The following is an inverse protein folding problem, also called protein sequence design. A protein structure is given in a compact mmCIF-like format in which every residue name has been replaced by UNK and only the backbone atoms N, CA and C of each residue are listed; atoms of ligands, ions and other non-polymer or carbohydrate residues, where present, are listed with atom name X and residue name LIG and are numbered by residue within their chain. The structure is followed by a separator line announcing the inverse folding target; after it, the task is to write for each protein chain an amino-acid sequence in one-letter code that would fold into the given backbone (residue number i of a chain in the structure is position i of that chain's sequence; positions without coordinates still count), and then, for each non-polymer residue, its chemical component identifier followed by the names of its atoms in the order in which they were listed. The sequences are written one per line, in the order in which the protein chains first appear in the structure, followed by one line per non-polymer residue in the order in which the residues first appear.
data_IF_180724075197
#
_entry.id   IF_180724075197
#
_cell.length_a   1.000
_cell.length_b   1.000
_cell.length_c   1.000
_cell.angle_alpha   90.00
_cell.angle_beta   90.00
_cell.angle_gamma   90.00
#
_symmetry.space_group_name_H-M   'P 1'
#
loop_
_entity.id
_entity.type
_entity.pdbx_description
1 polymer ?
#
# COMPACT_ATOMS: atom_id res chain seq x y z
N UNK A 1 -23.86 29.08 5.22
CA UNK A 1 -23.50 27.76 5.43
C UNK A 1 -22.89 26.74 4.32
N UNK A 2 -21.67 26.73 4.50
CA UNK A 2 -20.61 26.16 3.19
C UNK A 2 -20.64 24.46 3.56
N UNK A 3 -22.04 24.28 2.19
CA UNK A 3 -21.94 22.85 1.89
C UNK A 3 -20.59 21.53 1.56
N UNK A 4 -20.58 20.76 2.51
CA UNK A 4 -18.88 20.01 2.39
C UNK A 4 -19.45 19.49 1.12
N UNK A 5 -18.61 19.95 -0.07
CA UNK A 5 -18.32 19.24 -0.70
C UNK A 5 -17.64 17.88 -1.21
N UNK A 6 -19.15 16.60 -1.05
CA UNK A 6 -18.71 15.32 -1.24
C UNK A 6 -18.06 14.84 -2.65
N UNK A 7 -16.47 14.87 -2.39
CA UNK A 7 -16.17 14.05 -3.76
C UNK A 7 -16.60 12.57 -3.85
N UNK A 8 -16.95 12.27 -4.93
CA UNK A 8 -17.38 11.09 -5.62
C UNK A 8 -15.77 10.27 -5.17
N UNK A 9 -16.34 8.77 -4.62
CA UNK A 9 -15.39 8.06 -4.04
C UNK A 9 -15.22 6.87 -5.70
N UNK A 10 -14.11 6.70 -5.68
CA UNK A 10 -14.04 5.78 -7.16
C UNK A 10 -13.34 4.06 -6.68
N UNK A 11 -13.90 3.25 -6.56
CA UNK A 11 -13.24 2.01 -6.27
C UNK A 11 -11.80 1.64 -7.26
N UNK A 12 -11.26 0.34 -6.97
CA UNK A 12 -10.08 0.70 -7.86
C UNK A 12 -10.56 -0.17 -9.29
N UNK A 13 -11.47 -1.15 -9.34
CA UNK A 13 -11.82 -1.20 -10.65
C UNK A 13 -12.55 -0.35 -11.37
N UNK A 14 -13.31 0.54 -10.85
CA UNK A 14 -13.50 1.92 -11.73
C UNK A 14 -12.47 2.74 -11.87
N UNK A 15 -11.61 2.94 -11.12
CA UNK A 15 -10.28 3.52 -12.07
C UNK A 15 -9.33 2.70 -13.03
N UNK A 16 -9.20 1.72 -12.81
CA UNK A 16 -8.92 0.70 -13.94
C UNK A 16 -9.69 1.21 -15.10
N UNK A 17 -10.54 0.38 -14.86
CA UNK A 17 -11.78 0.56 -16.56
C UNK A 17 -11.60 2.14 -17.07
N UNK A 18 -11.31 3.02 -16.38
CA UNK A 18 -11.23 4.61 -16.79
C UNK A 18 -9.99 4.96 -17.80
N UNK A 19 -8.99 4.42 -16.79
CA UNK A 19 -7.55 4.48 -17.28
C UNK A 19 -7.32 3.35 -18.98
N UNK A 20 -7.76 2.31 -18.88
CA UNK A 20 -8.20 1.18 -19.87
C UNK A 20 -9.43 2.13 -20.94
N UNK A 21 -10.16 2.73 -20.35
CA UNK A 21 -10.76 3.63 -21.97
C UNK A 21 -10.31 4.86 -22.13
N UNK A 22 -9.30 5.60 -21.29
CA UNK A 22 -8.25 6.76 -21.99
C UNK A 22 -7.29 6.03 -22.71
N UNK A 23 -7.18 4.95 -22.71
CA UNK A 23 -5.94 4.36 -23.62
C UNK A 23 -6.20 4.01 -24.78
N UNK A 24 -7.58 3.94 -25.28
CA UNK A 24 -8.17 3.48 -26.39
C UNK A 24 -7.58 4.45 -27.51
N UNK A 25 -7.19 3.53 -28.61
CA UNK A 25 -7.17 4.37 -30.12
C UNK A 25 -8.20 5.52 -30.21
N UNK A 26 -7.56 6.59 -30.64
CA UNK A 26 -8.99 7.43 -30.96
C UNK A 26 -9.69 8.07 -29.61
N UNK A 27 -9.41 7.75 -28.60
CA UNK A 27 -10.23 8.26 -27.57
C UNK A 27 -9.45 9.44 -26.99
N UNK A 28 -9.96 10.33 -26.61
CA UNK A 28 -9.30 11.64 -25.94
C UNK A 28 -9.29 12.07 -24.13
N UNK A 29 -8.12 11.88 -23.88
CA UNK A 29 -8.38 12.30 -22.19
C UNK A 29 -9.70 13.20 -21.70
N UNK A 30 -9.64 13.93 -22.48
CA UNK A 30 -10.28 15.19 -21.85
C UNK A 30 -11.82 14.85 -22.16
N UNK A 31 -12.72 13.64 -23.44
CA UNK A 31 -13.44 13.12 -23.45
C UNK A 31 -14.17 12.45 -22.37
N UNK A 32 -12.74 11.36 -21.84
CA UNK A 32 -12.85 10.62 -21.00
C UNK A 32 -13.42 11.45 -19.35
N UNK A 33 -12.61 12.02 -19.34
CA UNK A 33 -12.68 12.89 -17.92
C UNK A 33 -13.97 13.90 -18.15
N UNK A 34 -14.89 13.72 -19.14
CA UNK A 34 -16.43 14.53 -18.84
C UNK A 34 -17.57 13.37 -18.59
N UNK A 35 -16.77 12.31 -19.18
CA UNK A 35 -17.72 11.21 -19.43
C UNK A 35 -18.08 10.57 -18.38
N UNK A 36 -16.87 10.99 -17.23
CA UNK A 36 -16.48 10.03 -15.89
C UNK A 36 -16.58 11.20 -14.40
N UNK A 37 -17.12 12.49 -15.49
CA UNK A 37 -17.17 13.76 -14.29
C UNK A 37 -15.78 13.47 -13.77
N UNK A 38 -15.07 13.71 -14.10
CA UNK A 38 -13.57 13.96 -13.43
C UNK A 38 -12.43 14.55 -14.22
N UNK A 39 -11.60 15.47 -13.07
CA UNK A 39 -10.52 16.43 -13.66
C UNK A 39 -9.35 16.05 -14.31
N UNK A 40 -8.60 16.03 -15.24
CA UNK A 40 -7.81 15.38 -16.05
C UNK A 40 -6.54 15.30 -14.89
N UNK A 41 -6.18 16.41 -13.96
CA UNK A 41 -5.60 16.09 -13.04
C UNK A 41 -5.39 14.90 -12.26
N UNK A 42 -7.12 14.42 -11.86
CA UNK A 42 -7.06 13.12 -11.49
C UNK A 42 -6.92 12.29 -12.13
N UNK A 43 -6.93 11.93 -13.15
CA UNK A 43 -7.12 10.97 -14.27
C UNK A 43 -5.41 10.66 -14.66
N UNK A 44 -4.61 12.16 -14.86
CA UNK A 44 -2.97 11.57 -15.13
C UNK A 44 -2.63 11.12 -13.52
N UNK A 45 -2.98 11.67 -12.18
CA UNK A 45 -2.55 11.31 -11.09
C UNK A 45 -2.83 9.74 -10.97
N UNK A 46 -3.53 9.10 -11.55
CA UNK A 46 -4.05 7.68 -11.08
C UNK A 46 -3.44 7.11 -12.36
N UNK A 47 -2.65 7.55 -13.61
CA UNK A 47 -1.49 6.86 -14.69
C UNK A 47 -0.54 6.80 -14.08
N UNK A 48 0.29 8.10 -13.35
CA UNK A 48 1.55 7.80 -12.85
C UNK A 48 1.41 6.83 -11.78
N UNK A 49 0.24 6.31 -11.01
CA UNK A 49 0.18 5.59 -9.80
C UNK A 49 0.80 4.12 -10.33
N UNK A 50 -0.45 4.04 -11.36
CA UNK A 50 -0.60 2.94 -12.19
C UNK A 50 0.98 2.56 -12.97
N UNK A 51 1.61 2.83 -13.35
CA UNK A 51 2.79 3.60 -13.58
C UNK A 51 3.98 2.58 -12.94
N UNK A 52 4.16 3.19 -11.77
CA UNK A 52 4.82 2.90 -10.68
C UNK A 52 4.99 1.86 -10.30
N UNK A 53 3.91 1.86 -10.18
CA UNK A 53 3.07 -0.17 -9.70
C UNK A 53 3.73 -1.14 -10.21
N UNK A 54 3.62 -0.94 -11.75
CA UNK A 54 3.82 -1.27 -13.08
C UNK A 54 5.03 -1.50 -13.29
N UNK A 55 6.17 -0.62 -13.03
CA UNK A 55 7.45 -0.75 -12.85
C UNK A 55 7.99 -1.16 -11.82
N UNK A 56 7.76 -1.29 -10.39
CA UNK A 56 7.84 -1.92 -9.44
C UNK A 56 7.24 -3.40 -9.42
N UNK A 57 6.44 -3.95 -9.80
CA UNK A 57 6.19 -4.92 -10.09
C UNK A 57 6.41 -5.69 -11.20
N UNK A 58 7.66 -5.01 -12.41
CA UNK A 58 8.20 -5.83 -13.44
C UNK A 58 9.79 -5.77 -12.59
N UNK A 59 10.06 -4.72 -11.71
CA UNK A 59 11.07 -4.74 -11.02
C UNK A 59 11.70 -6.06 -10.27
N UNK A 60 10.26 -7.00 -9.65
CA UNK A 60 10.71 -7.48 -8.56
C UNK A 60 10.31 -7.33 -7.31
N UNK A 61 10.07 -7.97 -6.45
CA UNK A 61 10.68 -8.01 -5.35
C UNK A 61 12.24 -6.98 -4.65
N UNK A 62 12.10 -5.74 -4.18
CA UNK A 62 13.12 -5.36 -3.79
C UNK A 62 13.64 -6.72 -2.61
N UNK A 63 15.31 -6.92 -2.54
CA UNK A 63 15.99 -7.68 -1.89
C UNK A 63 15.41 -7.23 -0.81
N UNK A 64 15.22 -8.63 0.22
CA UNK A 64 14.72 -8.22 1.42
C UNK A 64 16.00 -7.13 2.42
N UNK A 65 15.51 -6.32 3.20
CA UNK A 65 16.41 -5.85 3.81
C UNK A 65 17.71 -6.35 4.79
N UNK A 66 18.53 -6.67 4.21
CA UNK A 66 19.62 -7.29 5.04
C UNK A 66 19.48 -6.93 6.80
N UNK A 67 19.24 -5.45 7.19
CA UNK A 67 19.51 -4.64 8.26
C UNK A 67 18.04 -5.25 8.91
N UNK A 68 17.07 -4.93 8.60
CA UNK A 68 15.71 -5.64 8.93
C UNK A 68 15.77 -7.01 9.16
N UNK A 69 16.11 -7.95 8.41
CA UNK A 69 16.35 -9.45 8.95
C UNK A 69 17.07 -9.20 10.10
N UNK A 70 18.44 -9.18 9.99
CA UNK A 70 18.93 -8.72 11.26
C UNK A 70 18.29 -7.99 12.68
N UNK A 71 17.71 -7.41 12.00
CA UNK A 71 16.60 -6.88 13.58
C UNK A 71 15.89 -7.80 14.17
N UNK A 72 15.15 -7.97 12.75
CA UNK A 72 13.82 -9.52 13.11
C UNK A 72 14.63 -10.65 13.95
N UNK A 73 15.79 -10.99 13.16
CA UNK A 73 16.38 -12.38 14.44
C UNK A 73 16.86 -11.71 16.06
N UNK A 74 17.73 -10.36 16.08
CA UNK A 74 17.88 -10.65 17.24
C UNK A 74 16.45 -10.24 17.95
N UNK A 75 15.39 -9.60 17.54
CA UNK A 75 14.18 -9.12 18.26
C UNK A 75 13.32 -10.66 18.75
N UNK A 76 13.50 -11.58 17.90
CA UNK A 76 13.45 -13.08 18.24
C UNK A 76 14.38 -13.87 19.25
N UNK A 77 15.39 -13.70 19.25
CA UNK A 77 16.73 -14.03 20.07
C UNK A 77 16.12 -13.17 21.52
N UNK A 78 15.82 -12.00 21.37
CA UNK A 78 15.58 -11.58 22.81
C UNK A 78 14.58 -11.85 23.50
N UNK A 79 13.24 -12.01 22.25
CA UNK A 79 11.92 -12.70 22.68
C UNK A 79 12.11 -14.18 23.40
N UNK A 80 13.29 -14.99 22.91
CA UNK A 80 13.33 -16.05 23.48
C UNK A 80 14.34 -15.84 24.94
N UNK A 81 14.89 -15.61 24.89
CA UNK A 81 15.58 -15.16 26.37
C UNK A 81 14.67 -14.46 27.22
N UNK A 82 13.92 -13.66 27.44
CA UNK A 82 13.06 -13.06 28.58
C UNK A 82 12.10 -14.13 28.74
N UNK A 83 11.40 -15.09 27.37
CA UNK A 83 10.45 -15.36 27.99
C UNK A 83 10.96 -17.12 29.05
N UNK A 84 12.08 -17.27 28.88
CA UNK A 84 13.33 -18.40 29.40
C UNK A 84 13.37 -17.48 30.79
N UNK A 85 13.91 -16.45 30.96
CA UNK A 85 14.14 -15.93 32.46
C UNK A 85 12.69 -15.50 32.68
N UNK A 86 11.66 -15.57 32.08
CA UNK A 86 10.22 -15.10 32.74
C UNK A 86 10.11 -16.34 33.61
N UNK A 87 10.19 -17.20 32.45
CA UNK A 87 9.41 -18.77 33.16
C UNK A 87 10.20 -19.41 34.32
N UNK A 88 11.70 -19.22 34.25
CA UNK A 88 12.66 -19.53 35.86
C UNK A 88 12.67 -18.60 37.16
N UNK A 89 11.87 -17.23 36.59
CA UNK A 89 11.30 -16.03 37.70
C UNK A 89 10.06 -16.53 38.70
N UNK A 90 8.79 -17.14 37.44
CA UNK A 90 7.73 -17.60 38.00
C UNK A 90 7.81 -18.82 38.94
N UNK A 91 8.98 -19.78 38.70
CA UNK A 91 8.96 -20.94 39.23
C UNK A 91 10.01 -20.87 40.59
N UNK A 92 10.61 -19.73 40.80
CA UNK A 92 10.95 -19.42 41.77
C UNK A 92 10.19 -18.73 43.03
N UNK A 93 9.16 -17.94 41.99
CA UNK A 93 8.23 -17.13 43.28
C UNK A 93 7.36 -18.33 43.83
N UNK A 94 7.16 -19.82 42.93
CA UNK A 94 6.41 -21.18 43.76
C UNK A 94 6.89 -21.13 44.86
N UNK A 95 8.19 -21.42 45.12
CA UNK A 95 9.02 -21.89 45.49
C UNK A 95 9.52 -21.28 46.75
N UNK A 96 9.20 -20.11 47.58
CA UNK A 96 8.88 -19.36 48.11
C UNK A 96 7.63 -19.27 49.04
#
# INVERSE_FOLDING_TARGET
MSGKRQYRRFTVEEKLAILKESEQPGVTAAAVCRKHAISPNLLYGWRAVAQKATEAALKGPDKPDEQVERLRAELARLRAVVSEITAENLELKKKI
#
